data_IF_431018905882
#
_entry.id   IF_431018905882
#
_cell.length_a   1.000
_cell.length_b   1.000
_cell.length_c   1.000
_cell.angle_alpha   90.00
_cell.angle_beta   90.00
_cell.angle_gamma   90.00
#
_symmetry.space_group_name_H-M   'P 1'
#
loop_
_entity.id
_entity.type
_entity.pdbx_description
1 polymer ?
#
# COMPACT_ATOMS: atom_id res chain seq x y z
N UNK A 1 -31.43 -37.73 2.00
CA UNK A 1 -32.43 -36.58 1.45
C UNK A 1 -32.94 -36.17 0.97
N UNK A 2 -33.20 -36.78 -0.44
CA UNK A 2 -33.09 -36.52 -2.38
C UNK A 2 -34.08 -35.34 -2.20
N UNK A 3 -33.98 -34.50 -2.97
CA UNK A 3 -34.84 -33.84 -4.08
C UNK A 3 -34.61 -33.71 -5.75
N UNK A 4 -35.86 -33.97 -6.28
CA UNK A 4 -35.42 -34.73 -7.82
C UNK A 4 -36.47 -33.92 -8.26
N UNK A 5 -36.71 -33.32 -9.84
CA UNK A 5 -37.89 -33.45 -11.02
C UNK A 5 -39.00 -31.84 -10.36
N UNK A 6 -38.85 -31.53 -11.68
CA UNK A 6 -38.97 -31.69 -13.23
C UNK A 6 -38.56 -30.56 -14.18
N UNK A 7 -38.10 -30.92 -15.17
CA UNK A 7 -37.92 -30.45 -16.33
C UNK A 7 -39.32 -29.79 -17.05
N UNK A 8 -39.25 -29.16 -18.12
CA UNK A 8 -40.01 -29.02 -19.81
C UNK A 8 -39.42 -28.57 -20.37
N UNK A 9 -40.03 -29.00 -21.73
CA UNK A 9 -39.18 -28.41 -22.86
C UNK A 9 -39.89 -27.31 -24.31
N UNK A 10 -39.34 -27.08 -24.65
CA UNK A 10 -39.76 -26.13 -26.15
C UNK A 10 -38.86 -24.80 -26.62
N UNK A 11 -38.42 -24.88 -27.47
CA UNK A 11 -38.54 -25.42 -28.59
C UNK A 11 -39.34 -24.00 -29.58
N UNK A 12 -38.62 -22.80 -30.12
CA UNK A 12 -39.00 -21.96 -30.74
C UNK A 12 -38.07 -21.27 -32.06
N UNK A 13 -38.12 -21.87 -32.99
CA UNK A 13 -37.75 -21.16 -34.38
C UNK A 13 -38.59 -19.78 -34.68
N UNK A 14 -37.76 -18.99 -34.68
CA UNK A 14 -38.43 -17.76 -35.35
C UNK A 14 -37.26 -17.09 -36.72
N UNK A 15 -37.96 -17.48 -38.02
CA UNK A 15 -36.68 -16.99 -39.13
C UNK A 15 -37.68 -15.98 -39.63
N UNK A 16 -36.70 -14.96 -40.21
CA UNK A 16 -36.89 -14.34 -41.18
C UNK A 16 -37.86 -12.82 -41.22
N UNK A 17 -37.02 -11.63 -41.16
CA UNK A 17 -37.16 -11.44 -42.36
C UNK A 17 -36.19 -9.76 -42.15
N UNK A 18 -35.40 -9.56 -43.69
CA UNK A 18 -35.07 -8.64 -43.90
C UNK A 18 -35.22 -7.40 -44.47
N UNK A 19 -34.16 -6.33 -44.24
CA UNK A 19 -34.05 -5.06 -45.15
C UNK A 19 -35.27 -3.81 -44.85
N UNK A 20 -34.02 -2.64 -44.15
CA UNK A 20 -33.94 -1.47 -45.10
C UNK A 20 -32.30 -0.76 -44.46
N UNK A 21 -31.37 -1.15 -45.04
CA UNK A 21 -31.09 -0.44 -45.96
C UNK A 21 -31.10 1.38 -44.91
N UNK A 22 -29.18 1.61 -44.93
CA UNK A 22 -28.61 2.98 -45.23
C UNK A 22 -29.04 4.09 -44.42
N UNK A 23 -28.14 4.00 -42.71
CA UNK A 23 -27.75 5.70 -42.99
C UNK A 23 -26.10 5.00 -42.52
N UNK A 24 -25.11 4.54 -43.66
CA UNK A 24 -23.68 4.98 -43.50
C UNK A 24 -23.61 6.70 -43.60
N UNK A 25 -23.57 7.45 -42.30
CA UNK A 25 -23.21 8.69 -42.40
C UNK A 25 -22.48 9.26 -41.23
N UNK A 26 -21.38 9.32 -41.19
CA UNK A 26 -21.07 10.32 -40.34
C UNK A 26 -21.04 10.19 -38.99
N UNK A 27 -20.17 9.08 -38.32
CA UNK A 27 -19.94 9.50 -36.61
C UNK A 27 -18.82 9.06 -36.69
N UNK A 28 -17.50 8.77 -37.34
CA UNK A 28 -16.72 7.85 -37.34
C UNK A 28 -15.20 9.25 -37.23
N UNK A 29 -15.48 10.41 -37.01
CA UNK A 29 -14.18 11.13 -36.89
C UNK A 29 -14.22 12.08 -35.77
N UNK A 30 -14.57 11.74 -34.87
CA UNK A 30 -14.58 12.44 -33.32
C UNK A 30 -13.56 11.61 -32.38
N UNK A 31 -13.21 9.96 -32.42
CA UNK A 31 -12.96 9.41 -31.56
C UNK A 31 -11.34 9.66 -31.19
N UNK A 32 -10.11 10.38 -32.65
CA UNK A 32 -8.81 10.30 -32.61
C UNK A 32 -8.48 11.92 -32.18
N UNK A 33 -8.88 12.49 -31.35
CA UNK A 33 -8.62 13.76 -31.12
C UNK A 33 -8.03 14.23 -29.62
N UNK A 34 -8.89 12.43 -28.89
CA UNK A 34 -8.71 12.58 -27.43
C UNK A 34 -6.82 11.65 -26.90
N UNK A 35 -6.28 12.16 -27.65
CA UNK A 35 -4.77 11.63 -27.45
C UNK A 35 -4.21 12.75 -26.18
N UNK A 36 -5.31 13.65 -25.77
CA UNK A 36 -4.85 14.59 -25.54
C UNK A 36 -3.45 14.39 -24.58
N UNK A 37 -2.36 15.25 -24.32
CA UNK A 37 -1.55 15.60 -23.68
C UNK A 37 -1.61 15.26 -22.29
N UNK A 38 -1.00 14.19 -21.72
CA UNK A 38 -1.30 13.94 -20.17
C UNK A 38 -0.87 15.15 -19.51
N UNK A 39 -1.75 15.64 -18.97
CA UNK A 39 -1.51 16.57 -18.06
C UNK A 39 -0.06 16.93 -17.48
N UNK A 40 0.86 17.29 -17.99
CA UNK A 40 2.06 17.86 -17.33
C UNK A 40 1.99 18.24 -15.95
N UNK A 41 2.72 17.90 -15.03
CA UNK A 41 2.56 18.44 -13.41
C UNK A 41 3.88 19.38 -13.93
N UNK A 42 3.24 20.46 -13.36
CA UNK A 42 4.03 21.83 -12.91
C UNK A 42 4.99 21.55 -11.66
N UNK A 43 5.87 21.45 -12.08
CA UNK A 43 6.49 20.64 -10.62
C UNK A 43 7.45 21.93 -10.05
N UNK A 44 7.46 22.95 -10.50
CA UNK A 44 7.80 23.96 -9.88
C UNK A 44 6.39 24.55 -8.63
N UNK A 45 5.62 24.78 -9.41
CA UNK A 45 3.86 24.91 -7.98
C UNK A 45 4.07 23.77 -7.27
N UNK A 46 4.30 22.69 -7.95
CA UNK A 46 3.88 21.68 -6.74
C UNK A 46 5.30 21.79 -5.91
N UNK A 47 6.45 21.95 -6.14
CA UNK A 47 7.16 22.40 -4.91
C UNK A 47 7.08 23.33 -3.79
N UNK A 48 6.43 24.43 -4.74
CA UNK A 48 5.91 25.52 -3.65
C UNK A 48 5.00 25.06 -2.56
N UNK A 49 4.25 23.75 -3.13
CA UNK A 49 3.22 23.56 -1.94
C UNK A 49 3.83 22.74 -0.68
N UNK A 50 5.19 22.24 -0.67
CA UNK A 50 5.38 21.60 0.18
C UNK A 50 6.60 22.08 1.16
N UNK A 51 7.47 21.90 2.21
CA UNK A 51 8.45 22.41 2.41
C UNK A 51 8.90 21.34 2.89
N UNK A 52 10.53 21.50 2.52
CA UNK A 52 11.19 20.11 2.67
C UNK A 52 11.90 20.45 4.30
N UNK A 53 12.34 18.76 4.57
CA UNK A 53 12.27 18.92 6.26
C UNK A 53 13.41 18.34 6.38
N UNK A 54 14.24 18.36 6.41
CA UNK A 54 15.71 17.50 6.87
C UNK A 54 15.83 16.41 8.09
N UNK A 55 15.89 15.05 8.13
CA UNK A 55 15.83 14.55 9.00
C UNK A 55 17.29 13.83 9.47
N UNK A 56 18.33 13.71 10.57
CA UNK A 56 19.05 12.94 10.95
C UNK A 56 19.00 11.74 10.77
N UNK A 57 19.24 11.01 10.22
CA UNK A 57 18.79 9.47 10.54
C UNK A 57 20.04 8.49 9.88
N UNK A 58 19.84 6.85 9.95
CA UNK A 58 20.26 6.44 8.85
C UNK A 58 20.08 6.27 7.46
N UNK A 59 20.47 6.03 6.08
CA UNK A 59 20.40 6.56 4.73
C UNK A 59 18.96 5.07 4.81
N UNK A 60 18.37 5.47 3.68
CA UNK A 60 17.57 4.27 3.44
C UNK A 60 16.18 4.38 4.24
N UNK A 61 15.66 5.37 3.91
CA UNK A 61 14.20 5.33 5.11
C UNK A 61 12.99 4.71 3.96
N UNK A 62 12.39 3.74 4.23
CA UNK A 62 11.36 3.68 3.78
C UNK A 62 10.11 3.18 4.32
N UNK A 63 8.61 3.01 3.72
CA UNK A 63 7.07 3.52 4.86
C UNK A 63 7.28 4.70 5.73
N UNK A 64 6.30 5.08 5.56
CA UNK A 64 5.52 6.14 6.45
C UNK A 64 4.23 5.95 7.01
N UNK A 65 3.96 6.05 8.47
CA UNK A 65 2.70 5.74 9.16
C UNK A 65 2.99 7.23 9.80
N UNK A 66 1.64 7.59 10.01
CA UNK A 66 1.32 8.47 11.44
C UNK A 66 0.26 7.88 12.70
N UNK A 67 1.15 8.48 13.80
CA UNK A 67 0.23 7.96 15.01
C UNK A 67 -0.80 9.28 15.07
N UNK A 68 -1.79 9.13 16.25
CA UNK A 68 -2.66 9.98 16.62
C UNK A 68 -2.20 11.42 17.59
N UNK A 69 -0.84 11.08 17.85
CA UNK A 69 -0.14 12.23 18.42
C UNK A 69 0.57 13.06 17.37
N UNK A 70 0.10 13.00 16.37
CA UNK A 70 1.56 13.87 15.03
C UNK A 70 2.14 13.38 14.87
N UNK A 71 3.09 12.16 15.19
CA UNK A 71 4.17 11.71 14.99
C UNK A 71 4.40 10.87 13.61
N UNK A 72 5.41 10.75 12.62
CA UNK A 72 5.50 10.07 11.88
C UNK A 72 6.55 9.04 11.81
N UNK A 73 6.24 7.99 11.82
CA UNK A 73 7.24 6.30 11.85
C UNK A 73 7.51 5.96 10.28
N UNK A 74 8.62 6.02 10.35
CA UNK A 74 9.74 5.01 9.26
C UNK A 74 10.75 4.08 9.41
N UNK A 75 10.72 3.20 8.58
CA UNK A 75 11.99 2.10 8.76
C UNK A 75 13.38 2.92 8.10
N UNK A 76 14.60 2.31 8.78
CA UNK A 76 15.49 1.90 7.50
C UNK A 76 15.70 0.51 7.48
N UNK A 77 15.85 0.72 6.01
CA UNK A 77 15.62 -0.56 5.04
C UNK A 77 16.46 -1.33 5.50
N UNK A 78 17.94 -1.38 5.61
CA UNK A 78 19.17 -2.00 5.95
C UNK A 78 19.67 -1.70 7.78
N UNK A 79 18.91 -0.85 8.49
CA UNK A 79 19.06 -0.72 10.08
C UNK A 79 19.06 -1.25 11.12
N UNK A 80 17.70 -2.46 10.75
CA UNK A 80 16.92 -2.65 11.86
C UNK A 80 16.73 -1.55 12.66
N UNK A 81 16.35 -0.12 12.33
CA UNK A 81 15.89 0.29 13.05
C UNK A 81 14.13 1.07 12.93
N UNK A 82 13.60 1.81 13.85
CA UNK A 82 12.24 2.71 13.46
C UNK A 82 12.47 4.04 13.72
N UNK A 83 12.24 5.34 13.19
CA UNK A 83 12.55 6.21 13.60
C UNK A 83 10.73 6.76 14.10
N UNK A 84 10.64 7.74 14.77
CA UNK A 84 9.51 8.42 14.76
C UNK A 84 9.90 10.17 14.83
N UNK A 85 9.29 10.62 13.77
CA UNK A 85 9.35 12.04 13.72
C UNK A 85 8.47 12.83 14.01
N UNK A 86 8.83 14.00 14.69
CA UNK A 86 7.77 14.55 15.34
C UNK A 86 8.31 16.45 14.22
N UNK A 87 7.22 16.48 14.11
CA UNK A 87 7.64 18.27 12.57
C UNK A 87 6.88 18.98 13.68
N UNK A 88 7.46 20.26 13.98
CA UNK A 88 7.50 21.32 13.85
C UNK A 88 6.99 22.20 13.03
N UNK A 89 6.51 23.62 13.20
CA UNK A 89 5.66 24.43 12.09
C UNK A 89 6.53 24.18 10.51
N UNK A 90 7.81 24.23 10.28
CA UNK A 90 8.97 24.41 9.57
C UNK A 90 10.28 23.30 9.34
N UNK A 91 10.27 22.60 10.64
CA UNK A 91 11.52 22.56 10.79
C UNK A 91 11.04 21.02 11.55
N UNK A 92 12.02 19.96 11.70
CA UNK A 92 12.19 18.56 12.95
C UNK A 92 11.90 19.07 14.13
N UNK A 93 11.26 18.90 15.21
CA UNK A 93 10.81 19.57 16.18
C UNK A 93 11.84 18.15 17.14
N UNK A 94 11.56 16.85 16.63
CA UNK A 94 12.19 15.39 17.28
C UNK A 94 12.41 14.00 16.60
N UNK A 95 13.87 13.64 16.55
CA UNK A 95 13.75 12.20 16.29
C UNK A 95 13.98 11.41 16.95
N UNK A 96 12.87 10.41 17.30
CA UNK A 96 13.27 8.99 18.11
C UNK A 96 13.28 7.92 17.57
N UNK A 97 14.81 7.39 17.90
CA UNK A 97 14.86 6.08 17.16
C UNK A 97 14.61 5.00 18.07
N UNK A 98 13.94 3.76 17.27
CA UNK A 98 13.60 2.63 17.96
C UNK A 98 14.60 1.48 17.67
N UNK A 99 15.28 0.40 18.27
CA UNK A 99 15.97 -0.48 17.42
C UNK A 99 14.87 -1.67 17.04
N UNK A 100 14.68 -2.39 15.91
CA UNK A 100 14.01 -3.33 16.01
C UNK A 100 14.90 -4.72 16.32
N UNK A 101 14.11 -5.22 17.16
CA UNK A 101 14.99 -7.40 17.19
C UNK A 101 14.09 -8.11 16.64
N UNK A 102 14.58 -8.92 15.84
CA UNK A 102 13.63 -10.29 15.31
C UNK A 102 13.58 -10.14 13.95
N UNK A 103 13.95 -9.02 13.17
CA UNK A 103 14.19 -9.00 11.69
C UNK A 103 15.01 -9.88 11.39
N UNK A 104 14.29 -11.20 10.47
CA UNK A 104 15.47 -12.20 10.04
C UNK A 104 16.38 -12.18 8.84
N UNK A 105 17.22 -12.59 9.40
CA UNK A 105 19.00 -12.73 8.69
C UNK A 105 18.57 -12.26 6.80
N UNK A 106 19.28 -11.03 6.24
CA UNK A 106 18.99 -10.41 4.98
C UNK A 106 17.28 -10.35 4.53
N UNK A 107 16.84 -9.61 5.71
CA UNK A 107 15.52 -9.01 5.52
C UNK A 107 15.75 -7.42 5.36
N UNK A 108 15.21 -6.61 4.54
CA UNK A 108 15.33 -5.45 5.02
C UNK A 108 13.73 -5.05 4.67
N UNK A 109 13.47 -3.88 6.06
CA UNK A 109 12.62 -3.44 6.44
C UNK A 109 12.15 -2.25 5.23
N UNK A 110 10.38 -2.73 4.60
CA UNK A 110 10.01 -1.43 3.55
C UNK A 110 8.68 -0.88 3.99
N UNK A 111 8.09 -1.57 5.11
CA UNK A 111 6.90 -0.65 5.32
C UNK A 111 6.48 -0.15 6.67
N UNK A 112 6.20 0.40 7.19
CA UNK A 112 5.69 0.54 8.45
C UNK A 112 3.69 1.00 8.92
N UNK A 113 3.45 0.12 9.42
CA UNK A 113 2.39 0.83 9.71
C UNK A 113 1.65 1.05 11.55
N UNK A 114 1.09 1.61 12.09
CA UNK A 114 0.63 1.76 13.34
C UNK A 114 -0.84 1.09 13.56
N UNK A 115 -0.96 -0.15 13.96
CA UNK A 115 -1.69 -0.61 14.50
C UNK A 115 -2.40 -0.51 16.09
N UNK A 116 -2.53 0.64 16.48
CA UNK A 116 -2.93 1.14 17.80
C UNK A 116 -3.66 2.14 17.90
N UNK A 117 -4.34 2.92 16.76
CA UNK A 117 -4.56 4.30 16.58
C UNK A 117 -5.90 3.70 17.57
N UNK A 118 -5.94 5.13 18.94
CA UNK A 118 -7.19 4.87 19.85
C UNK A 118 -7.12 3.74 20.73
N UNK A 119 -6.07 2.68 20.68
CA UNK A 119 -6.12 2.07 21.32
C UNK A 119 -4.88 1.62 22.36
N UNK A 120 -3.99 1.15 23.32
CA UNK A 120 -3.45 0.57 24.42
C UNK A 120 -2.08 1.35 23.81
N UNK A 121 -2.13 2.65 24.47
CA UNK A 121 -0.63 3.08 24.47
C UNK A 121 0.19 2.88 25.38
N UNK A 122 2.03 2.65 25.15
CA UNK A 122 2.50 2.67 26.47
C UNK A 122 3.04 4.01 27.56
N UNK A 123 3.65 3.58 28.20
CA UNK A 123 3.70 4.71 29.40
C UNK A 123 3.72 5.97 29.11
N UNK A 124 4.72 6.25 28.29
CA UNK A 124 4.71 7.71 27.75
C UNK A 124 3.71 7.82 26.46
N UNK A 125 2.73 7.29 26.28
CA UNK A 125 1.45 7.49 25.24
C UNK A 125 2.24 7.03 24.19
N UNK A 126 3.06 6.91 23.69
CA UNK A 126 3.05 6.57 22.30
C UNK A 126 2.98 4.98 21.77
N UNK A 127 2.37 4.52 20.63
CA UNK A 127 1.71 3.53 19.68
C UNK A 127 2.37 2.51 20.57
N UNK A 128 1.82 1.09 20.87
CA UNK A 128 2.77 -0.06 21.04
C UNK A 128 3.11 -1.48 20.17
N UNK A 129 1.60 -1.14 19.07
CA UNK A 129 1.63 -2.54 18.25
C UNK A 129 1.93 -1.60 16.69
N UNK A 130 3.07 -2.57 16.09
CA UNK A 130 3.12 -2.29 14.66
C UNK A 130 3.21 -3.32 13.72
N UNK A 131 2.90 -2.72 12.32
CA UNK A 131 2.89 -3.89 11.64
C UNK A 131 4.23 -3.14 10.39
N UNK A 132 5.75 -4.28 10.03
CA UNK A 132 6.33 -4.02 9.18
C UNK A 132 6.09 -4.21 7.86
N UNK A 133 6.83 -3.83 6.94
CA UNK A 133 6.87 -4.44 5.61
C UNK A 133 8.03 -4.95 5.41
N UNK A 134 7.98 -5.73 4.97
CA UNK A 134 9.98 -6.57 4.27
C UNK A 134 10.16 -6.94 3.11
N UNK A 135 10.97 -6.63 2.29
CA UNK A 135 11.72 -7.18 1.23
C UNK A 135 12.68 -8.43 1.67
N UNK A 136 12.74 -9.48 1.11
CA UNK A 136 13.66 -10.49 1.04
C UNK A 136 14.82 -10.69 -0.04
N UNK A 137 15.97 -9.79 0.30
CA UNK A 137 17.13 -9.34 -0.56
C UNK A 137 17.36 -10.77 -1.83
N UNK A 138 16.96 -11.90 -1.67
CA UNK A 138 17.27 -13.54 -2.81
C UNK A 138 16.20 -13.87 -2.39
N UNK A 139 14.60 -13.94 -1.63
CA UNK A 139 14.42 -15.24 -1.93
C UNK A 139 12.55 -15.05 -2.39
N UNK A 140 12.23 -14.42 -2.93
CA UNK A 140 10.92 -14.03 -3.40
C UNK A 140 9.72 -14.39 -2.23
N UNK A 141 10.37 -14.11 -1.24
CA UNK A 141 9.01 -13.68 -0.63
C UNK A 141 8.68 -12.50 0.37
N UNK A 142 6.97 -12.66 0.27
CA UNK A 142 6.45 -11.00 0.93
C UNK A 142 6.35 -11.43 2.35
N UNK A 143 6.74 -10.41 3.23
CA UNK A 143 6.01 -11.00 4.62
C UNK A 143 5.87 -9.30 5.16
N UNK A 144 4.89 -9.67 6.16
CA UNK A 144 4.72 -8.75 7.12
C UNK A 144 4.82 -8.92 8.79
N UNK A 145 6.10 -8.20 9.41
CA UNK A 145 6.31 -8.76 10.56
C UNK A 145 5.18 -8.15 11.54
N UNK A 146 5.03 -8.43 12.74
CA UNK A 146 4.12 -8.13 13.46
C UNK A 146 5.27 -7.37 15.14
N UNK A 147 5.57 -6.68 15.21
CA UNK A 147 5.98 -6.22 16.58
C UNK A 147 5.30 -5.19 17.57
N UNK A 148 6.18 -5.29 18.30
CA UNK A 148 5.62 -4.68 19.50
C UNK A 148 6.80 -3.77 20.78
N UNK A 149 6.32 -2.80 20.70
CA UNK A 149 6.91 -1.81 21.43
C UNK A 149 6.98 -2.09 22.71
N UNK A 150 8.43 -2.01 23.44
CA UNK A 150 8.03 -1.20 24.59
C UNK A 150 10.08 -0.40 24.77
N UNK A 151 9.67 0.60 25.36
CA UNK A 151 10.74 1.40 25.63
C UNK A 151 11.12 1.84 24.34
N UNK A 152 12.46 1.89 24.33
CA UNK A 152 13.02 2.25 22.78
C UNK A 152 13.58 0.63 21.64
N UNK A 153 12.45 -0.32 22.13
CA UNK A 153 12.88 -1.30 21.34
C UNK A 153 11.46 -1.89 20.52
N UNK A 154 11.82 -2.08 19.49
CA UNK A 154 10.66 -3.16 19.23
C UNK A 154 10.78 -4.52 18.61
N UNK A 155 10.46 -5.19 19.38
CA UNK A 155 10.60 -6.63 19.26
C UNK A 155 9.34 -7.31 18.04
N UNK A 156 9.77 -8.15 17.34
CA UNK A 156 9.12 -8.91 16.27
C UNK A 156 8.65 -10.24 16.84
N UNK A 157 7.04 -10.18 17.46
CA UNK A 157 6.05 -10.91 18.16
C UNK A 157 5.23 -12.00 17.14
N UNK A 158 5.70 -11.58 15.85
CA UNK A 158 5.07 -12.52 14.87
C UNK A 158 5.18 -12.30 13.53
N UNK A 159 5.13 -12.94 12.65
CA UNK A 159 5.07 -12.86 11.01
C UNK A 159 3.79 -13.48 10.33
N UNK A 160 3.75 -12.90 9.40
CA UNK A 160 2.21 -12.86 8.27
C UNK A 160 2.80 -13.19 6.86
N UNK A 161 3.12 -14.38 6.68
CA UNK A 161 3.18 -15.09 5.27
C UNK A 161 2.72 -14.27 4.37
N UNK A 162 3.20 -13.59 3.27
CA UNK A 162 2.21 -13.57 1.79
C UNK A 162 3.00 -14.38 0.75
N UNK A 163 2.65 -15.36 0.68
CA UNK A 163 2.71 -16.56 -0.61
C UNK A 163 2.51 -16.01 -2.05
N UNK A 164 2.95 -16.32 -3.06
CA UNK A 164 2.38 -16.23 -4.31
C UNK A 164 1.14 -16.15 -4.47
N UNK A 165 0.80 -17.66 -4.26
CA UNK A 165 -0.34 -18.03 -3.85
C UNK A 165 -2.14 -17.40 -3.35
N UNK A 166 -1.32 -16.37 -2.59
CA UNK A 166 -2.46 -15.61 -1.51
C UNK A 166 -1.96 -13.87 -2.38
N UNK A 167 -0.58 -13.63 -2.89
CA UNK A 167 -0.67 -12.35 -3.56
C UNK A 167 -1.49 -12.37 -5.11
N UNK A 168 -1.56 -14.00 -5.04
CA UNK A 168 -1.70 -13.58 -6.78
C UNK A 168 -0.77 -13.11 -7.79
N UNK A 169 0.72 -13.03 -7.67
CA UNK A 169 1.71 -12.88 -8.74
C UNK A 169 2.73 -13.72 -8.03
N UNK A 170 3.61 -13.73 -9.11
CA UNK A 170 5.14 -14.73 -8.62
C UNK A 170 6.41 -13.23 -7.61
N UNK A 171 6.64 -13.81 -7.06
CA UNK A 171 7.52 -12.99 -6.36
C UNK A 171 8.82 -13.42 -6.35
N UNK A 172 9.52 -12.30 -7.03
CA UNK A 172 11.34 -12.52 -7.52
C UNK A 172 11.92 -11.94 -6.42
N UNK A 173 12.94 -11.90 -6.55
CA UNK A 173 13.88 -11.46 -5.31
C UNK A 173 13.83 -9.81 -5.61
N UNK A 174 14.35 -9.44 -4.54
CA UNK A 174 13.96 -7.78 -3.96
C UNK A 174 12.41 -7.55 -4.17
N UNK A 175 11.47 -8.61 -4.24
CA UNK A 175 9.44 -8.38 -3.70
C UNK A 175 9.34 -8.59 -2.54
N UNK A 176 9.14 -7.67 -2.05
CA UNK A 176 8.75 -7.27 -0.69
C UNK A 176 7.03 -6.89 -0.20
N UNK A 177 6.49 -6.97 0.96
CA UNK A 177 5.36 -6.14 1.23
C UNK A 177 6.06 -4.61 1.80
N UNK A 178 5.69 -3.97 0.20
CA UNK A 178 6.61 -2.61 0.99
C UNK A 178 5.84 -1.38 0.94
N UNK A 179 4.32 -1.36 0.99
CA UNK A 179 3.37 -0.76 1.61
C UNK A 179 2.78 -1.31 2.70
N UNK A 180 2.45 -0.83 3.88
CA UNK A 180 1.68 -1.45 4.78
C UNK A 180 0.85 -0.12 5.45
N UNK A 181 -0.76 -0.91 5.70
CA UNK A 181 -1.28 -0.24 6.15
C UNK A 181 -2.20 -0.77 7.45
N UNK A 182 -2.69 -0.38 8.48
CA UNK A 182 -3.85 -1.09 9.47
C UNK A 182 -5.29 0.03 9.27
N UNK A 183 -6.08 -1.05 9.72
CA UNK A 183 -7.33 -0.88 9.71
C UNK A 183 -8.26 -1.38 10.35
N UNK A 184 -8.58 -0.97 11.77
CA UNK A 184 -8.92 -1.78 13.13
C UNK A 184 -8.16 -2.62 13.11
N UNK A 185 -8.52 -3.81 13.03
CA UNK A 185 -8.11 -5.40 12.62
C UNK A 185 -7.57 -5.63 11.80
N UNK A 186 -7.62 -5.26 10.53
CA UNK A 186 -7.19 -5.99 9.52
C UNK A 186 -5.52 -4.69 8.76
N UNK A 187 -4.96 -5.36 8.09
CA UNK A 187 -3.61 -5.18 7.73
C UNK A 187 -3.77 -5.18 6.04
N UNK A 188 -3.31 -4.51 5.44
CA UNK A 188 -2.93 -4.25 4.83
C UNK A 188 -1.55 -4.24 3.88
N UNK A 189 -1.66 -5.30 3.05
CA UNK A 189 0.04 -4.82 2.51
C UNK A 189 -0.10 -4.88 0.94
N UNK A 190 0.69 -3.84 0.95
CA UNK A 190 0.61 -3.35 -1.00
C UNK A 190 2.59 -4.33 -1.34
N UNK A 191 2.26 -5.47 -2.27
CA UNK A 191 3.08 -5.96 -2.65
C UNK A 191 3.95 -5.18 -3.84
N UNK A 192 5.37 -5.40 -3.94
CA UNK A 192 6.16 -4.61 -4.77
C UNK A 192 5.68 -5.54 -6.17
N UNK A 193 4.89 -5.01 -7.30
CA UNK A 193 4.88 -5.60 -8.31
C UNK A 193 5.65 -5.00 -9.24
N UNK A 194 5.87 -5.69 -10.16
CA UNK A 194 6.65 -4.84 -11.53
C UNK A 194 6.00 -4.86 -12.73
N UNK A 195 5.40 -4.36 -13.01
CA UNK A 195 4.76 -3.85 -14.17
C UNK A 195 5.35 -4.05 -15.64
N UNK A 196 5.91 -5.45 -15.83
CA UNK A 196 7.13 -5.36 -16.70
C UNK A 196 5.85 -5.76 -18.13
N UNK A 197 5.43 -4.74 -18.45
CA UNK A 197 4.98 -5.16 -19.87
C UNK A 197 4.13 -3.25 -20.38
N UNK A 198 4.04 -2.69 -19.47
CA UNK A 198 3.26 -1.33 -19.68
C UNK A 198 3.75 -0.33 -19.09
N UNK A 199 4.84 0.54 -18.64
CA UNK A 199 4.86 1.54 -17.57
C UNK A 199 4.14 2.02 -16.76
N UNK A 200 2.93 0.86 -16.04
CA UNK A 200 2.10 1.25 -15.05
C UNK A 200 2.85 0.70 -14.13
N UNK A 201 2.89 0.95 -12.82
CA UNK A 201 3.32 -0.35 -11.60
C UNK A 201 2.14 0.23 -11.11
N UNK A 202 1.73 -1.50 -10.82
CA UNK A 202 0.27 -2.21 -10.16
C UNK A 202 0.44 -2.59 -8.97
N UNK A 203 0.05 -1.83 -7.67
CA UNK A 203 0.04 -2.66 -6.50
C UNK A 203 -1.15 -3.46 -6.54
N UNK A 204 -0.50 -4.87 -6.21
CA UNK A 204 -1.90 -5.83 -6.34
C UNK A 204 -2.12 -5.87 -4.89
N UNK A 205 -3.35 -5.67 -4.23
CA UNK A 205 -3.83 -5.12 -3.18
C UNK A 205 -4.38 -6.52 -2.92
N UNK A 206 -4.15 -7.21 -1.90
CA UNK A 206 -5.46 -8.31 -0.97
C UNK A 206 -6.32 -7.49 -0.35
N UNK A 207 -7.86 -8.15 -0.87
CA UNK A 207 -9.44 -7.57 -0.94
C UNK A 207 -9.45 -6.21 0.00
N UNK A 208 -9.44 -4.72 -0.13
CA UNK A 208 -10.45 -3.63 0.08
C UNK A 208 -9.76 -2.82 0.78
N UNK A 209 -9.26 -1.50 0.41
CA UNK A 209 -8.36 -0.48 0.70
C UNK A 209 -9.22 0.69 1.77
N UNK A 210 -8.06 1.10 2.34
CA UNK A 210 -8.03 2.61 2.97
C UNK A 210 -7.14 3.22 2.33
N UNK A 211 -7.01 4.22 1.66
CA UNK A 211 -5.68 4.28 0.82
C UNK A 211 -4.79 5.35 1.82
N UNK A 212 -3.48 5.69 1.73
CA UNK A 212 -2.67 7.26 1.28
C UNK A 212 -1.13 6.49 1.21
N UNK A 213 -0.64 5.67 0.06
CA UNK A 213 0.70 6.20 -0.90
C UNK A 213 0.50 6.76 -2.00
N UNK A 214 0.92 8.21 -1.48
CA UNK A 214 1.82 9.14 -2.54
C UNK A 214 2.02 10.36 -1.74
N UNK A 215 3.32 10.75 -1.85
CA UNK A 215 3.72 12.37 -1.23
C UNK A 215 3.16 13.10 -2.46
N UNK A 216 2.09 13.88 -1.98
CA UNK A 216 0.91 14.59 -2.40
C UNK A 216 -0.11 14.38 -2.49
N UNK A 217 -0.87 14.28 -1.54
CA UNK A 217 -2.42 14.89 -1.38
C UNK A 217 -3.05 14.67 -0.57
N UNK A 218 -3.88 15.10 0.50
CA UNK A 218 -4.75 14.95 1.61
C UNK A 218 -5.95 15.54 1.13
N UNK A 219 -6.46 14.42 1.70
CA UNK A 219 -8.16 14.37 2.14
C UNK A 219 -8.58 12.72 2.95
N UNK A 220 -9.16 13.72 3.82
CA UNK A 220 -9.28 13.04 5.18
C UNK A 220 -10.69 12.21 4.71
N UNK A 221 -10.34 10.98 4.67
CA UNK A 221 -12.18 10.00 4.59
C UNK A 221 -11.94 9.29 5.95
N UNK A 222 -13.26 9.78 6.64
CA UNK A 222 -13.45 8.66 8.43
C UNK A 222 -13.48 7.50 7.63
N UNK A 223 -12.95 6.55 7.87
CA UNK A 223 -13.72 4.89 7.39
C UNK A 223 -14.50 4.88 9.24
N UNK A 224 -15.37 4.80 8.88
CA UNK A 224 -16.81 4.52 9.24
C UNK A 224 -17.17 3.38 9.07
#
# INVERSE_FOLDING_TARGET
>A
MALQVPGRPGGGLFAGALATLATLGTLATLATLGCGKQPSIDRQKAAALFTEVVVETEPGLSGLAADDLGGYWTVAERGAEVYRVTLGERQVAAVQRFSVRGVPAGTDLEGIAVLDLGGPVGADGLPRRFALGTEGQLAGKATVLLAERAADVLTVTGTIALPEAVVGIELRGNQGAEGVCGAGDTIFAAIEGAGEGTGEHAASAGRRWCASWAASRSARTRCG
#
